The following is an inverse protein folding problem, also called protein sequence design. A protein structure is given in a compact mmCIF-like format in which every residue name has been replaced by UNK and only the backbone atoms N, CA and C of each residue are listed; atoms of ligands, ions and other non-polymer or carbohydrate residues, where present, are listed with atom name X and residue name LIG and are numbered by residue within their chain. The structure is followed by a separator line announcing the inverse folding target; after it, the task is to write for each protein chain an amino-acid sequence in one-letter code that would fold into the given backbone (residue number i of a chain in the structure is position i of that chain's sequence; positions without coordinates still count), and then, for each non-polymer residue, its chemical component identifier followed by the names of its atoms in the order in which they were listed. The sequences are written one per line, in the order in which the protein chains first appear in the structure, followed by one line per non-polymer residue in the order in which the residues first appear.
data_IF_545683613833
#
_entry.id   IF_545683613833
#
_cell.length_a   1.000
_cell.length_b   1.000
_cell.length_c   1.000
_cell.angle_alpha   90.00
_cell.angle_beta   90.00
_cell.angle_gamma   90.00
#
_symmetry.space_group_name_H-M   'P 1'
#
loop_
_entity.id
_entity.type
_entity.pdbx_description
1 polymer ?
#
# COMPACT_ATOMS: atom_id res chain seq x y z
N UNK A 1 44.66 16.47 -12.63
CA UNK A 1 44.66 16.94 -13.55
C UNK A 1 43.79 18.15 -13.85
N UNK A 2 44.33 19.00 -14.65
CA UNK A 2 43.83 20.50 -14.51
C UNK A 2 42.21 20.90 -15.00
N UNK A 3 41.50 21.19 -14.31
CA UNK A 3 40.23 22.13 -15.19
C UNK A 3 40.35 23.08 -16.07
N UNK A 4 41.35 23.23 -16.31
CA UNK A 4 41.56 23.66 -17.96
C UNK A 4 41.29 22.45 -19.52
N UNK A 5 41.73 21.46 -18.69
CA UNK A 5 40.90 20.78 -20.36
C UNK A 5 39.86 20.30 -20.47
N UNK A 6 38.93 20.28 -19.28
CA UNK A 6 37.85 20.38 -19.59
C UNK A 6 36.45 21.59 -20.43
N UNK A 7 37.13 22.80 -19.94
CA UNK A 7 36.62 23.95 -20.70
C UNK A 7 37.11 23.62 -22.21
N UNK A 8 37.86 23.57 -22.61
CA UNK A 8 38.09 23.47 -24.16
C UNK A 8 37.61 22.46 -24.58
N UNK A 9 37.04 21.56 -24.01
CA UNK A 9 36.56 20.25 -24.85
C UNK A 9 34.98 20.62 -24.74
N UNK A 10 34.29 21.42 -23.77
CA UNK A 10 32.91 21.89 -23.81
C UNK A 10 33.09 23.19 -25.53
N UNK A 11 33.89 23.84 -25.52
CA UNK A 11 34.39 24.66 -26.66
C UNK A 11 34.05 24.44 -27.67
N UNK A 12 34.82 22.93 -27.83
CA UNK A 12 34.77 22.42 -29.18
C UNK A 12 33.44 21.60 -29.43
N UNK A 13 32.96 21.40 -28.98
CA UNK A 13 31.80 20.23 -28.73
C UNK A 13 30.89 21.46 -29.11
N UNK A 14 30.39 22.47 -28.82
CA UNK A 14 29.51 23.72 -28.57
C UNK A 14 30.11 24.21 -30.07
N UNK A 15 31.00 24.06 -31.33
CA UNK A 15 31.32 24.92 -32.13
C UNK A 15 30.81 23.86 -33.73
N UNK A 16 30.80 22.55 -33.06
CA UNK A 16 30.28 21.52 -34.06
C UNK A 16 28.90 21.46 -33.70
N UNK A 17 27.64 21.51 -33.00
CA UNK A 17 26.59 21.79 -33.04
C UNK A 17 26.12 23.04 -33.65
N UNK A 18 26.90 24.05 -33.56
CA UNK A 18 26.60 25.27 -34.49
C UNK A 18 27.13 24.86 -36.13
N UNK A 19 28.06 24.64 -36.40
CA UNK A 19 28.44 24.26 -37.85
C UNK A 19 27.44 23.51 -38.55
N UNK A 20 26.27 22.46 -37.57
CA UNK A 20 25.29 22.15 -38.21
C UNK A 20 24.40 22.55 -38.76
N UNK A 21 23.99 23.72 -38.18
CA UNK A 21 22.59 24.49 -38.20
C UNK A 21 22.81 25.48 -39.49
N UNK A 22 23.87 25.67 -40.26
CA UNK A 22 24.46 27.17 -41.26
C UNK A 22 24.68 26.25 -42.80
N UNK A 23 23.61 24.81 -42.78
CA UNK A 23 23.86 24.24 -43.69
C UNK A 23 22.93 23.90 -44.79
N UNK A 24 21.81 24.98 -44.61
CA UNK A 24 20.21 25.25 -45.18
C UNK A 24 19.96 26.37 -45.53
N UNK A 25 20.65 26.63 -47.13
CA UNK A 25 19.77 28.05 -47.91
C UNK A 25 21.28 28.05 -48.75
N UNK A 26 21.18 28.22 -50.12
CA UNK A 26 21.61 28.92 -51.32
C UNK A 26 20.68 28.66 -52.26
N UNK A 27 19.93 29.63 -53.14
CA UNK A 27 19.33 29.11 -54.56
C UNK A 27 20.08 29.06 -55.11
N UNK A 28 19.65 28.16 -56.31
CA UNK A 28 18.82 28.35 -57.92
C UNK A 28 18.82 27.16 -58.85
N UNK A 29 18.11 27.13 -59.58
CA UNK A 29 18.20 26.21 -61.05
C UNK A 29 17.36 25.44 -60.83
N UNK A 30 16.15 25.58 -61.66
CA UNK A 30 14.96 24.82 -62.10
C UNK A 30 15.82 23.83 -62.90
N UNK A 31 14.95 22.64 -62.90
CA UNK A 31 14.65 21.45 -63.53
C UNK A 31 13.26 20.72 -62.71
N UNK A 32 12.24 20.89 -63.60
CA UNK A 32 10.76 20.11 -62.87
C UNK A 32 11.59 18.50 -62.60
N UNK A 33 11.18 18.36 -61.66
CA UNK A 33 11.44 16.41 -60.83
C UNK A 33 10.02 16.77 -60.03
N UNK A 34 8.81 16.06 -60.71
CA UNK A 34 7.74 15.92 -59.38
C UNK A 34 8.40 14.93 -58.66
N UNK A 35 8.11 15.06 -57.61
CA UNK A 35 8.95 14.27 -56.43
C UNK A 35 7.36 13.66 -56.10
N UNK A 36 7.30 12.21 -55.51
CA UNK A 36 5.83 11.88 -55.00
C UNK A 36 5.98 12.29 -53.64
N UNK A 37 4.71 12.88 -53.54
CA UNK A 37 4.32 13.29 -52.55
C UNK A 37 4.18 12.03 -51.22
N UNK A 38 4.95 11.62 -50.58
CA UNK A 38 4.50 10.74 -48.99
C UNK A 38 3.81 11.52 -49.09
N UNK A 39 2.13 10.80 -48.60
CA UNK A 39 1.29 11.04 -47.67
C UNK A 39 1.13 10.18 -46.52
N UNK A 40 1.65 11.55 -45.55
CA UNK A 40 1.79 10.29 -44.18
C UNK A 40 0.54 9.97 -43.59
N UNK A 41 0.50 8.39 -43.38
CA UNK A 41 -1.01 7.99 -42.73
C UNK A 41 -1.51 9.03 -42.15
N UNK A 42 -2.64 9.42 -41.80
CA UNK A 42 -3.49 9.94 -40.32
C UNK A 42 -3.02 9.71 -39.00
N UNK A 43 -2.23 9.74 -38.23
CA UNK A 43 -2.24 9.47 -36.99
C UNK A 43 -3.65 9.03 -36.24
N UNK A 44 -3.60 7.86 -36.02
CA UNK A 44 -4.87 6.24 -35.56
C UNK A 44 -5.60 7.83 -34.48
N UNK A 45 -7.39 7.71 -34.65
CA UNK A 45 -7.86 8.80 -33.80
C UNK A 45 -7.64 7.95 -32.17
N UNK A 46 -8.08 8.78 -31.17
CA UNK A 46 -8.30 7.93 -29.72
C UNK A 46 -9.00 6.67 -29.65
N UNK A 47 -9.11 5.77 -28.70
CA UNK A 47 -10.15 4.66 -28.55
C UNK A 47 -11.15 5.47 -28.08
N UNK A 48 -12.29 5.52 -28.42
CA UNK A 48 -13.48 6.21 -27.63
C UNK A 48 -14.32 4.90 -26.95
N UNK A 49 -13.72 4.17 -26.09
CA UNK A 49 -14.38 3.17 -25.13
C UNK A 49 -15.65 3.34 -24.64
N UNK A 50 -15.90 4.36 -24.35
CA UNK A 50 -17.47 4.41 -24.50
C UNK A 50 -17.62 5.96 -25.01
N UNK A 51 -18.65 5.62 -25.91
CA UNK A 51 -19.09 7.27 -26.42
C UNK A 51 -20.56 7.11 -26.21
N UNK A 52 -21.47 7.97 -26.22
CA UNK A 52 -22.99 8.63 -25.95
C UNK A 52 -23.97 7.38 -26.14
N UNK A 53 -23.48 6.61 -24.70
CA UNK A 53 -24.11 5.29 -24.09
C UNK A 53 -24.00 4.54 -25.05
N UNK A 54 -22.60 3.97 -25.93
CA UNK A 54 -22.51 2.78 -26.76
C UNK A 54 -20.99 2.93 -26.06
N UNK A 55 -20.65 1.10 -26.79
CA UNK A 55 -19.29 1.14 -26.88
C UNK A 55 -19.27 -0.31 -28.31
N UNK A 56 -18.28 -0.13 -28.93
CA UNK A 56 -17.67 -0.95 -29.61
C UNK A 56 -16.36 -2.25 -29.08
N UNK A 57 -15.97 -1.81 -27.96
CA UNK A 57 -15.19 -2.71 -26.81
C UNK A 57 -16.02 -3.80 -26.52
N UNK A 58 -14.87 -5.04 -26.36
CA UNK A 58 -14.94 -6.28 -25.66
C UNK A 58 -13.81 -6.35 -24.14
N UNK A 59 -14.30 -6.52 -23.20
CA UNK A 59 -13.09 -7.13 -21.93
C UNK A 59 -13.04 -8.58 -22.77
N UNK A 60 -11.83 -8.78 -22.43
CA UNK A 60 -10.80 -10.21 -22.53
C UNK A 60 -10.27 -10.63 -21.79
N UNK A 61 -10.36 -11.89 -21.05
CA UNK A 61 -9.72 -12.34 -19.50
C UNK A 61 -9.30 -13.36 -19.25
N UNK A 62 -8.34 -14.01 -18.90
CA UNK A 62 -7.74 -15.68 -18.63
C UNK A 62 -8.93 -16.32 -18.81
N UNK A 63 -8.66 -17.08 -18.71
CA UNK A 63 -9.62 -18.83 -18.99
C UNK A 63 -9.75 -19.15 -17.37
N UNK A 64 -8.65 -19.11 -16.86
CA UNK A 64 -8.83 -19.40 -15.64
C UNK A 64 -10.23 -19.16 -14.48
N UNK A 65 -10.64 -19.77 -14.10
CA UNK A 65 -12.40 -19.17 -13.59
C UNK A 65 -11.78 -19.11 -11.92
N UNK A 66 -11.82 -18.08 -11.44
CA UNK A 66 -12.08 -18.06 -10.28
C UNK A 66 -10.49 -17.27 -9.58
N UNK A 67 -9.46 -16.60 -10.52
CA UNK A 67 -8.43 -16.16 -10.58
C UNK A 67 -8.66 -14.79 -9.96
N UNK A 68 -7.97 -14.45 -9.18
CA UNK A 68 -7.64 -12.90 -8.98
C UNK A 68 -7.70 -11.52 -10.21
N UNK A 69 -7.30 -12.21 -11.16
CA UNK A 69 -7.19 -10.97 -12.47
C UNK A 69 -8.40 -11.60 -13.14
N UNK A 70 -9.27 -12.14 -12.70
CA UNK A 70 -10.42 -12.46 -13.24
C UNK A 70 -11.55 -11.86 -12.83
N UNK A 71 -11.44 -11.68 -11.50
CA UNK A 71 -12.19 -10.54 -10.90
C UNK A 71 -11.69 -9.16 -11.16
N UNK A 72 -10.12 -8.83 -11.47
CA UNK A 72 -10.34 -7.65 -11.62
C UNK A 72 -10.82 -7.06 -13.52
N UNK A 73 -10.96 -8.21 -14.28
CA UNK A 73 -11.45 -7.80 -15.33
C UNK A 73 -13.25 -7.37 -15.11
N UNK A 74 -13.60 -8.01 -13.76
CA UNK A 74 -15.27 -7.77 -13.38
C UNK A 74 -15.36 -6.61 -13.03
N UNK A 75 -14.32 -6.34 -12.32
CA UNK A 75 -14.16 -4.82 -11.55
C UNK A 75 -14.11 -3.81 -12.39
N UNK A 76 -13.49 -4.01 -13.63
CA UNK A 76 -13.42 -3.02 -14.68
C UNK A 76 -14.64 -2.75 -15.25
N UNK A 77 -15.37 -3.79 -15.71
CA UNK A 77 -16.82 -3.85 -16.07
C UNK A 77 -17.92 -3.18 -15.56
N UNK A 78 -17.44 -3.23 -13.54
CA UNK A 78 -18.66 -2.51 -13.37
C UNK A 78 -17.91 -1.33 -13.44
N UNK A 79 -16.65 -0.71 -13.09
CA UNK A 79 -16.73 0.42 -12.54
C UNK A 79 -16.78 1.34 -13.65
N UNK A 80 -16.87 0.74 -15.36
CA UNK A 80 -17.06 1.32 -16.46
C UNK A 80 -19.01 1.19 -16.49
N UNK A 81 -18.99 0.30 -16.04
CA UNK A 81 -20.90 0.03 -16.25
C UNK A 81 -21.78 1.26 -15.15
N UNK A 82 -20.91 1.56 -13.97
CA UNK A 82 -20.86 2.38 -12.84
C UNK A 82 -20.79 3.92 -13.36
N UNK A 83 -19.92 4.30 -14.18
CA UNK A 83 -19.34 5.51 -14.45
C UNK A 83 -20.25 6.03 -15.91
N UNK A 84 -20.60 4.87 -16.53
CA UNK A 84 -21.05 5.51 -17.80
C UNK A 84 -22.39 5.01 -18.37
N UNK A 85 -22.82 3.82 -17.41
CA UNK A 85 -24.28 3.28 -17.68
C UNK A 85 -24.30 2.29 -18.59
N UNK A 86 -22.52 2.24 -19.14
CA UNK A 86 -22.68 0.66 -20.49
C UNK A 86 -22.04 -0.70 -19.79
N UNK A 87 -22.71 -1.21 -20.14
CA UNK A 87 -22.50 -3.17 -19.34
C UNK A 87 -21.37 -2.93 -20.70
N UNK A 88 -20.27 -3.55 -20.65
CA UNK A 88 -19.20 -3.99 -21.71
C UNK A 88 -19.71 -5.85 -21.96
N UNK A 89 -19.30 -6.00 -23.07
CA UNK A 89 -19.23 -7.80 -23.14
C UNK A 89 -17.92 -8.00 -22.48
N UNK A 90 -18.07 -9.04 -21.74
CA UNK A 90 -16.72 -10.24 -21.32
C UNK A 90 -16.64 -11.31 -21.60
N UNK A 91 -15.48 -11.84 -22.19
CA UNK A 91 -15.30 -13.44 -22.60
C UNK A 91 -14.05 -14.02 -22.24
N UNK A 92 -14.06 -15.09 -22.26
CA UNK A 92 -12.32 -15.49 -22.45
C UNK A 92 -11.62 -15.59 -23.52
N UNK A 93 -10.27 -15.65 -23.15
CA UNK A 93 -9.28 -15.57 -23.92
C UNK A 93 -9.27 -16.50 -24.86
N UNK A 94 -9.88 -17.68 -24.27
CA UNK A 94 -9.42 -18.97 -25.47
C UNK A 94 -10.74 -18.90 -26.09
N UNK A 95 -11.92 -18.24 -25.88
CA UNK A 95 -13.27 -18.24 -26.43
C UNK A 95 -13.16 -17.20 -27.58
N UNK A 96 -12.42 -15.75 -27.10
CA UNK A 96 -12.27 -14.85 -27.84
C UNK A 96 -11.06 -15.19 -28.82
N UNK A 97 -10.34 -15.80 -29.02
CA UNK A 97 -10.21 -16.57 -30.03
C UNK A 97 -10.68 -17.65 -30.98
N UNK A 98 -11.61 -18.22 -30.20
CA UNK A 98 -12.44 -19.28 -30.86
C UNK A 98 -13.39 -18.22 -32.55
N UNK A 99 -13.69 -17.59 -31.66
CA UNK A 99 -14.71 -16.02 -32.52
C UNK A 99 -13.53 -15.39 -34.02
N UNK A 100 -14.90 -14.73 -34.48
CA UNK A 100 -14.25 -13.53 -35.77
C UNK A 100 -13.77 -12.69 -34.85
N UNK A 101 -12.58 -11.85 -35.10
CA UNK A 101 -12.11 -11.26 -34.21
C UNK A 101 -12.73 -9.75 -34.21
N UNK A 102 -13.19 -9.52 -32.79
CA UNK A 102 -13.77 -7.96 -32.82
C UNK A 102 -12.21 -7.18 -32.90
N UNK A 103 -12.93 -6.02 -33.71
CA UNK A 103 -12.00 -5.31 -33.72
C UNK A 103 -10.87 -4.15 -31.83
N UNK A 104 -11.98 -4.39 -31.82
CA UNK A 104 -11.32 -3.32 -30.65
C UNK A 104 -11.57 -4.17 -29.30
N UNK A 105 -10.76 -4.35 -28.16
CA UNK A 105 -10.37 -5.29 -27.48
C UNK A 105 -10.04 -4.58 -25.60
N UNK A 106 -9.67 -4.53 -24.80
CA UNK A 106 -9.41 -4.22 -23.33
C UNK A 106 -9.07 -5.76 -23.18
N UNK A 107 -7.58 -6.11 -23.23
CA UNK A 107 -7.14 -7.36 -22.24
C UNK A 107 -6.52 -7.27 -21.28
N UNK A 108 -6.99 -7.89 -19.80
CA UNK A 108 -6.96 -7.41 -18.43
C UNK A 108 -6.30 -8.99 -18.28
N UNK A 109 -5.10 -8.64 -17.53
CA UNK A 109 -4.08 -9.48 -17.25
C UNK A 109 -3.36 -10.51 -17.83
N UNK A 110 -3.02 -11.78 -17.55
CA UNK A 110 -2.27 -12.78 -18.20
C UNK A 110 -3.56 -13.53 -19.15
N UNK A 111 -3.73 -13.01 -20.77
CA UNK A 111 -4.55 -13.76 -21.11
C UNK A 111 -3.25 -14.00 -22.44
N UNK A 112 -3.98 -15.10 -23.03
CA UNK A 112 -2.81 -15.84 -24.02
C UNK A 112 -3.14 -15.27 -25.36
N UNK A 113 -3.74 -13.94 -25.10
CA UNK A 113 -3.70 -13.13 -26.88
C UNK A 113 -2.41 -12.71 -27.02
N UNK A 114 -1.62 -13.08 -28.27
CA UNK A 114 -0.73 -12.08 -28.69
C UNK A 114 -0.26 -10.94 -28.18
N UNK A 115 -1.01 -10.15 -28.26
CA UNK A 115 -0.80 -8.63 -27.61
C UNK A 115 -0.36 -8.16 -25.97
N UNK A 116 -1.10 -9.64 -25.27
CA UNK A 116 -1.11 -9.44 -23.64
C UNK A 116 0.21 -10.35 -23.72
N UNK A 117 0.46 -11.43 -24.18
CA UNK A 117 2.00 -12.30 -23.91
C UNK A 117 2.94 -11.57 -24.49
N UNK A 118 3.03 -10.32 -25.52
CA UNK A 118 4.11 -9.38 -25.43
C UNK A 118 4.36 -8.59 -24.55
N UNK A 119 2.85 -7.82 -24.13
CA UNK A 119 4.02 -7.44 -22.44
C UNK A 119 3.97 -8.03 -21.90
N UNK A 120 3.10 -8.58 -21.24
CA UNK A 120 3.45 -9.52 -20.37
C UNK A 120 4.92 -10.11 -20.33
N UNK A 121 5.45 -10.39 -21.36
CA UNK A 121 7.16 -10.96 -21.24
C UNK A 121 7.66 -10.23 -20.90
N UNK A 122 7.62 -8.42 -21.34
CA UNK A 122 8.30 -7.41 -20.82
C UNK A 122 8.43 -7.07 -19.30
N UNK A 123 7.40 -6.97 -19.07
CA UNK A 123 6.87 -7.22 -17.71
C UNK A 123 7.69 -7.88 -16.37
N UNK A 124 7.31 -9.52 -17.03
CA UNK A 124 8.25 -10.31 -16.56
C UNK A 124 9.65 -10.91 -16.01
N UNK A 125 10.32 -9.79 -17.07
CA UNK A 125 11.29 -9.65 -17.51
C UNK A 125 11.94 -8.63 -16.19
N UNK A 126 11.21 -8.05 -15.40
CA UNK A 126 11.44 -6.78 -14.79
C UNK A 126 11.12 -7.29 -13.38
N UNK A 127 11.90 -6.32 -12.74
CA UNK A 127 11.69 -7.03 -11.03
C UNK A 127 10.78 -5.63 -10.72
N UNK A 128 10.50 -5.89 -9.32
CA UNK A 128 9.35 -4.97 -8.80
C UNK A 128 7.59 -5.07 -9.08
N UNK A 129 7.11 -3.85 -8.50
CA UNK A 129 5.43 -4.03 -8.43
C UNK A 129 5.18 -2.89 -9.08
N UNK A 130 4.06 -3.12 -10.55
CA UNK A 130 4.13 -2.03 -11.15
C UNK A 130 2.89 -2.44 -12.23
N UNK A 131 2.15 -1.23 -13.17
CA UNK A 131 1.24 -1.90 -13.89
C UNK A 131 1.46 -1.32 -15.36
N UNK A 132 1.12 -1.78 -16.35
CA UNK A 132 1.30 -1.30 -17.72
C UNK A 132 -0.17 -1.31 -18.24
N UNK A 133 -0.45 -0.09 -18.93
CA UNK A 133 -1.76 0.16 -19.62
C UNK A 133 -1.39 0.30 -20.82
N UNK A 134 -1.09 -0.46 -21.98
CA UNK A 134 -0.56 -0.41 -23.47
C UNK A 134 -1.64 -0.63 -24.40
N UNK A 135 -1.13 0.33 -25.62
CA UNK A 135 -2.25 0.23 -26.82
C UNK A 135 -1.07 -0.34 -27.76
N UNK A 136 -1.46 -1.60 -28.18
CA UNK A 136 -0.87 -2.92 -29.23
C UNK A 136 -2.21 -2.87 -30.34
N UNK A 137 -1.74 -2.12 -31.63
CA UNK A 137 -2.57 -2.17 -32.47
C UNK A 137 -3.83 -1.61 -32.44
N UNK A 138 -5.31 -1.85 -32.61
CA UNK A 138 -6.39 -1.80 -32.29
C UNK A 138 -7.05 -1.85 -30.40
N UNK A 139 -6.16 -3.16 -29.88
CA UNK A 139 -6.42 -3.35 -28.48
C UNK A 139 -5.68 -2.48 -27.34
N UNK A 140 -6.64 -2.46 -26.05
CA UNK A 140 -5.45 -2.13 -25.03
C UNK A 140 -5.49 -3.59 -24.19
N UNK A 141 -4.00 -3.40 -23.75
CA UNK A 141 -3.85 -4.11 -22.55
C UNK A 141 -3.51 -3.58 -21.54
N UNK A 142 -4.60 -3.83 -20.11
CA UNK A 142 -3.98 -3.81 -19.05
C UNK A 142 -3.80 -5.24 -18.05
N UNK A 143 -2.55 -4.81 -17.80
CA UNK A 143 -1.67 -5.79 -16.69
C UNK A 143 -0.65 -5.31 -15.62
N UNK A 144 -0.43 -6.45 -15.09
CA UNK A 144 0.66 -5.93 -14.07
C UNK A 144 1.40 -7.49 -13.06
N UNK A 145 2.24 -6.95 -12.63
CA UNK A 145 2.69 -8.28 -11.71
C UNK A 145 2.05 -9.11 -10.80
N UNK A 146 0.92 -8.20 -10.71
CA UNK A 146 -0.19 -9.12 -9.67
C UNK A 146 -1.83 -8.59 -10.03
N UNK A 147 -2.45 -9.05 -9.78
CA UNK A 147 -3.68 -8.83 -9.73
C UNK A 147 -4.30 -7.13 -8.97
N UNK A 148 -3.48 -7.01 -7.82
CA UNK A 148 -4.19 -5.97 -7.54
C UNK A 148 -3.35 -4.73 -8.47
N UNK A 149 -1.89 -4.61 -8.87
CA UNK A 149 -1.36 -3.73 -9.95
C UNK A 149 -2.37 -3.86 -10.70
N UNK A 150 -2.92 -4.86 -11.46
CA UNK A 150 -4.38 -4.92 -12.84
C UNK A 150 -5.27 -3.80 -11.72
N UNK A 151 -5.80 -4.37 -10.43
CA UNK A 151 -6.99 -2.72 -10.14
C UNK A 151 -6.44 -1.47 -10.06
N UNK A 152 -5.04 -1.30 -9.81
CA UNK A 152 -4.72 -0.19 -9.76
C UNK A 152 -4.72 0.79 -11.12
N UNK A 153 -4.44 -0.57 -12.18
CA UNK A 153 -4.25 0.17 -13.36
C UNK A 153 -5.90 0.27 -13.68
N UNK A 154 -6.46 -0.51 -13.39
CA UNK A 154 -7.92 0.30 -13.68
C UNK A 154 -8.78 1.57 -13.33
N UNK A 155 -7.91 1.65 -12.19
CA UNK A 155 -8.39 2.89 -11.22
C UNK A 155 -7.60 3.97 -11.81
N UNK A 156 -6.67 4.06 -12.58
CA UNK A 156 -6.23 4.97 -13.09
C UNK A 156 -6.56 5.38 -14.60
N UNK A 157 -7.05 4.31 -15.03
CA UNK A 157 -8.18 4.43 -16.35
C UNK A 157 -9.39 5.92 -16.29
N UNK A 158 -10.29 4.69 -15.03
CA UNK A 158 -11.59 5.54 -14.62
C UNK A 158 -11.23 6.77 -14.09
N UNK A 159 -10.15 7.19 -13.62
CA UNK A 159 -9.96 8.74 -12.89
C UNK A 159 -9.14 9.30 -14.10
N UNK A 160 -8.92 8.93 -14.80
CA UNK A 160 -7.84 9.92 -15.92
C UNK A 160 -8.43 9.87 -17.13
N UNK A 161 -9.35 9.06 -18.04
CA UNK A 161 -10.20 9.08 -19.18
C UNK A 161 -11.60 8.61 -19.14
N UNK A 162 -12.23 8.64 -18.11
CA UNK A 162 -13.81 8.66 -18.08
C UNK A 162 -13.92 10.35 -17.48
N UNK A 163 -14.63 11.10 -18.47
CA UNK A 163 -15.53 12.51 -17.90
C UNK A 163 -16.40 12.28 -17.49
N UNK A 164 -16.80 13.52 -17.37
CA UNK A 164 -17.99 13.57 -16.27
C UNK A 164 -19.39 13.62 -16.68
N UNK A 165 -19.31 13.24 -18.34
CA UNK A 165 -20.60 13.21 -19.11
C UNK A 165 -21.12 11.20 -18.86
N UNK A 166 -19.40 10.46 -18.32
CA UNK A 166 -20.18 9.18 -18.94
C UNK A 166 -19.39 8.83 -20.23
N UNK A 167 -18.17 9.32 -20.61
CA UNK A 167 -17.72 8.73 -22.04
C UNK A 167 -16.37 8.24 -21.13
N UNK A 168 -15.40 7.36 -22.21
CA UNK A 168 -14.31 6.89 -21.62
C UNK A 168 -13.57 7.65 -23.52
N UNK A 169 -12.28 8.20 -23.29
CA UNK A 169 -11.61 8.24 -24.47
C UNK A 169 -10.13 8.14 -23.87
N UNK A 170 -9.35 7.14 -24.45
CA UNK A 170 -8.26 6.82 -24.54
C UNK A 170 -7.26 7.11 -25.80
N UNK A 171 -5.75 7.62 -24.86
CA UNK A 171 -5.45 7.92 -26.09
C UNK A 171 -4.83 6.73 -27.38
N UNK A 172 -5.22 6.55 -27.84
CA UNK A 172 -4.75 5.28 -29.26
C UNK A 172 -3.06 4.91 -29.31
N UNK A 173 -2.33 5.77 -29.04
CA UNK A 173 -0.61 5.61 -28.75
C UNK A 173 -0.76 5.03 -26.87
N UNK A 174 -1.24 5.49 -26.05
CA UNK A 174 -1.12 4.84 -24.85
C UNK A 174 -0.49 3.89 -24.56
N UNK A 175 0.84 4.49 -23.56
CA UNK A 175 1.78 3.52 -22.77
C UNK A 175 2.39 3.62 -21.52
N UNK A 176 1.43 3.24 -21.06
CA UNK A 176 1.56 4.23 -19.18
C UNK A 176 2.06 2.66 -18.89
N UNK A 177 3.37 3.04 -17.84
CA UNK A 177 3.71 2.40 -17.17
C UNK A 177 4.03 3.08 -16.05
N UNK A 178 3.38 2.39 -14.56
CA UNK A 178 3.37 3.15 -13.32
C UNK A 178 4.59 3.23 -13.00
N UNK A 179 5.21 3.96 -11.48
CA UNK A 179 6.01 3.79 -11.02
C UNK A 179 6.01 2.65 -9.83
N UNK A 180 7.41 2.32 -9.60
CA UNK A 180 7.25 0.95 -8.60
C UNK A 180 6.49 1.32 -7.69
N UNK A 181 5.54 0.29 -7.30
CA UNK A 181 5.36 -0.01 -6.22
C UNK A 181 5.60 -0.69 -5.36
N UNK A 182 5.85 -0.37 -4.02
CA UNK A 182 5.97 -1.35 -2.75
C UNK A 182 4.84 -2.39 -2.30
N UNK A 183 4.75 -3.52 -2.13
CA UNK A 183 3.61 -4.17 -2.17
C UNK A 183 3.59 -3.54 -1.01
N UNK A 184 2.62 -3.70 -0.54
CA UNK A 184 1.76 -3.53 1.27
C UNK A 184 1.11 -4.84 1.69
N UNK A 185 1.07 -4.83 3.25
CA UNK A 185 0.72 -6.64 4.05
C UNK A 185 -0.76 -6.42 3.52
N UNK A 186 -1.81 -5.64 3.08
CA UNK A 186 -3.10 -5.42 2.90
C UNK A 186 -3.13 -6.59 1.22
N UNK A 187 -2.09 -6.32 0.55
CA UNK A 187 -2.13 -7.12 -0.41
C UNK A 187 -2.56 -9.15 -0.25
N UNK A 188 -2.28 -9.15 0.65
CA UNK A 188 -1.78 -10.58 1.01
C UNK A 188 -3.53 -11.07 2.05
N UNK A 189 -4.08 -10.11 2.18
CA UNK A 189 -5.52 -10.23 3.03
C UNK A 189 -6.60 -10.07 2.04
N UNK A 190 -8.07 -11.11 2.29
CA UNK A 190 -8.96 -10.47 1.16
C UNK A 190 -9.91 -11.75 1.55
N UNK A 191 -11.64 -12.14 1.58
CA UNK A 191 -12.51 -12.45 2.38
C UNK A 191 -12.03 -13.87 1.12
N UNK A 192 -11.84 -15.27 2.09
CA UNK A 192 -11.74 -16.28 1.44
C UNK A 192 -9.90 -16.62 0.93
N UNK A 193 -8.97 -15.92 0.82
CA UNK A 193 -7.92 -16.20 0.92
C UNK A 193 -6.81 -17.14 2.20
N UNK A 194 -6.33 -17.98 1.98
CA UNK A 194 -5.96 -18.83 2.55
C UNK A 194 -4.63 -18.22 2.97
N UNK A 195 -4.52 -17.45 3.86
CA UNK A 195 -2.77 -16.92 4.16
C UNK A 195 -2.30 -17.24 5.45
N UNK A 196 -1.26 -17.91 5.29
CA UNK A 196 -0.25 -18.05 6.69
C UNK A 196 1.26 -17.05 6.66
N UNK A 197 0.65 -17.10 8.35
CA UNK A 197 2.05 -16.17 8.92
C UNK A 197 3.60 -17.06 9.21
N UNK A 198 3.83 -16.37 8.51
CA UNK A 198 5.54 -16.64 8.71
C UNK A 198 6.55 -15.54 9.53
N UNK A 199 7.16 -16.93 10.12
CA UNK A 199 7.68 -15.59 11.64
C UNK A 199 9.32 -15.95 11.75
N UNK A 200 10.53 -14.78 11.32
CA UNK A 200 11.66 -15.12 11.41
C UNK A 200 11.68 -13.75 12.95
N UNK A 201 12.34 -14.59 13.76
CA UNK A 201 13.25 -14.25 15.01
C UNK A 201 13.99 -13.25 14.52
N UNK A 202 13.83 -11.69 14.57
CA UNK A 202 15.30 -10.83 14.17
C UNK A 202 15.87 -9.75 15.37
N UNK A 203 15.33 -9.81 16.14
CA UNK A 203 15.44 -8.95 17.22
C UNK A 203 15.12 -9.84 18.90
N UNK A 204 16.22 -9.14 19.75
CA UNK A 204 15.42 -9.16 20.81
C UNK A 204 15.18 -7.56 21.83
N UNK A 205 14.89 -7.50 22.94
CA UNK A 205 15.16 -6.19 24.01
C UNK A 205 15.20 -6.78 25.29
N UNK A 206 16.46 -6.22 25.72
CA UNK A 206 17.31 -6.71 26.98
C UNK A 206 16.17 -5.43 28.07
N UNK A 207 15.98 -6.07 29.61
CA UNK A 207 15.33 -5.25 30.42
C UNK A 207 16.45 -3.93 30.53
N UNK A 208 15.64 -2.72 31.06
CA UNK A 208 16.48 -1.43 31.31
C UNK A 208 15.75 -0.77 32.43
N UNK A 209 16.54 -0.33 33.20
CA UNK A 209 15.72 0.78 33.89
C UNK A 209 14.71 0.47 34.99
N UNK A 210 14.95 -0.86 35.44
CA UNK A 210 13.88 -2.07 36.17
C UNK A 210 12.73 -2.18 35.17
N UNK A 211 12.69 -1.78 34.20
CA UNK A 211 11.69 -2.66 33.31
C UNK A 211 11.95 -3.57 32.21
N UNK A 212 11.07 -4.51 32.32
CA UNK A 212 11.20 -5.61 31.62
C UNK A 212 10.33 -6.37 30.51
N UNK A 213 9.06 -6.16 30.89
CA UNK A 213 8.28 -6.59 30.20
C UNK A 213 7.47 -5.63 28.73
N UNK A 214 7.41 -6.37 27.86
CA UNK A 214 7.50 -5.51 26.54
C UNK A 214 5.28 -4.87 26.79
N UNK A 215 5.45 -4.24 25.98
CA UNK A 215 3.87 -3.12 25.71
C UNK A 215 3.72 -2.87 24.23
N UNK A 216 3.17 -1.27 24.50
CA UNK A 216 3.11 -1.31 22.99
C UNK A 216 4.15 -0.52 22.61
N UNK A 217 3.98 -0.57 20.93
CA UNK A 217 4.90 -0.47 20.07
C UNK A 217 4.29 0.76 18.69
N UNK A 218 5.04 1.13 17.84
CA UNK A 218 4.81 1.97 16.59
C UNK A 218 5.88 1.36 15.70
N UNK A 219 5.70 2.01 14.35
CA UNK A 219 6.83 2.40 13.55
C UNK A 219 6.58 3.76 13.02
N UNK A 220 7.75 4.11 12.69
CA UNK A 220 8.06 5.21 11.67
C UNK A 220 8.59 4.65 10.48
N UNK A 221 8.39 3.86 9.77
CA UNK A 221 9.10 2.96 8.84
C UNK A 221 10.65 2.78 8.96
N UNK A 222 11.27 3.26 9.94
CA UNK A 222 12.77 3.33 9.78
C UNK A 222 12.83 2.56 11.32
N UNK A 223 12.15 3.45 12.25
CA UNK A 223 12.55 2.85 14.02
C UNK A 223 11.48 1.81 13.92
N UNK A 224 11.32 1.20 14.88
CA UNK A 224 10.45 0.41 15.78
C UNK A 224 10.42 1.43 17.46
N UNK A 225 9.40 1.84 18.15
CA UNK A 225 9.46 2.27 19.54
C UNK A 225 8.38 1.41 20.06
N UNK A 226 9.35 1.17 20.79
CA UNK A 226 8.61 0.38 21.91
C UNK A 226 8.60 0.41 23.34
N UNK A 227 7.71 0.27 24.40
CA UNK A 227 7.50 0.82 25.44
C UNK A 227 7.58 -0.73 26.39
N UNK A 228 9.28 -0.64 27.13
CA UNK A 228 9.14 -1.70 27.96
C UNK A 228 9.08 -1.46 29.51
N UNK A 229 7.53 -1.81 29.91
CA UNK A 229 7.42 -1.69 30.94
C UNK A 229 7.67 -2.52 32.86
N UNK A 230 7.60 -1.69 33.88
CA UNK A 230 8.49 -2.69 35.41
C UNK A 230 7.20 -3.60 35.65
N UNK A 231 6.16 -3.81 35.07
CA UNK A 231 4.94 -4.96 35.66
C UNK A 231 3.51 -4.65 35.95
N UNK A 232 3.79 -3.40 36.37
CA UNK A 232 2.69 -2.60 36.90
C UNK A 232 2.19 -1.79 36.17
N UNK A 233 0.88 -1.60 36.75
CA UNK A 233 -0.24 -0.87 36.10
C UNK A 233 -0.83 0.54 36.67
N UNK A 234 -0.10 1.09 37.58
CA UNK A 234 -0.55 2.64 37.60
C UNK A 234 0.42 2.83 38.24
N UNK A 235 1.17 4.22 37.91
CA UNK A 235 1.95 4.68 37.79
C UNK A 235 3.11 4.48 37.69
N UNK A 236 2.99 3.26 36.72
CA UNK A 236 4.22 1.96 36.40
C UNK A 236 5.41 2.93 35.56
N UNK A 237 6.71 2.62 36.02
CA UNK A 237 7.60 3.32 35.49
C UNK A 237 7.55 2.69 33.84
N UNK A 238 7.64 3.14 33.11
CA UNK A 238 8.46 3.10 31.91
C UNK A 238 9.91 3.46 30.84
N UNK A 239 9.99 2.61 29.85
CA UNK A 239 11.42 3.02 29.28
C UNK A 239 10.94 2.70 27.63
N UNK A 240 10.66 4.16 27.07
CA UNK A 240 10.33 3.96 25.22
C UNK A 240 12.01 3.76 25.00
N UNK A 241 12.12 2.69 23.82
CA UNK A 241 13.17 2.13 23.43
C UNK A 241 12.70 2.59 22.12
N UNK A 242 13.73 2.96 21.39
CA UNK A 242 13.47 3.14 19.56
C UNK A 242 14.78 2.27 19.02
N UNK A 243 14.64 1.68 18.48
CA UNK A 243 15.11 0.34 17.54
C UNK A 243 15.12 1.03 16.14
N UNK A 244 16.65 0.52 15.77
CA UNK A 244 16.68 0.60 14.29
C UNK A 244 15.99 -0.35 13.42
N UNK A 245 15.40 -0.13 12.66
CA UNK A 245 14.75 -1.63 11.83
C UNK A 245 15.97 -2.59 11.15
N UNK A 246 16.68 -1.70 10.36
CA UNK A 246 17.61 -2.52 9.36
C UNK A 246 18.65 -3.31 10.10
N UNK A 247 18.84 -2.86 11.36
CA UNK A 247 20.08 -3.63 12.47
C UNK A 247 19.49 -4.14 14.02
N UNK A 248 18.36 -3.83 14.21
CA UNK A 248 17.37 -4.22 15.21
C UNK A 248 18.39 -3.59 16.46
N UNK A 249 19.20 -2.77 16.29
CA UNK A 249 19.65 -2.16 17.73
C UNK A 249 18.75 -0.96 17.79
N UNK A 250 18.74 -0.89 19.38
CA UNK A 250 18.58 0.36 20.13
C UNK A 250 19.36 1.41 20.33
N UNK A 251 18.65 2.25 19.16
CA UNK A 251 19.47 3.88 18.86
C UNK A 251 19.35 4.80 20.21
N UNK A 252 18.04 4.76 21.15
CA UNK A 252 18.08 5.35 22.14
C UNK A 252 16.85 4.98 23.09
N UNK A 253 16.80 5.57 24.26
CA UNK A 253 15.91 5.23 25.71
C UNK A 253 15.76 6.49 25.95
N UNK A 254 14.13 6.36 26.26
CA UNK A 254 14.03 7.50 27.52
C UNK A 254 13.57 6.73 28.80
N UNK A 255 14.08 6.87 29.82
CA UNK A 255 13.45 6.22 30.86
C UNK A 255 12.63 6.92 31.95
N UNK A 256 12.39 6.85 33.03
CA UNK A 256 11.45 7.28 33.99
C UNK A 256 9.84 8.26 33.24
N UNK A 257 9.33 7.26 31.88
CA UNK A 257 8.30 7.11 31.45
C UNK A 257 7.21 6.82 32.37
N UNK A 258 6.28 8.07 32.33
CA UNK A 258 4.51 7.44 33.38
C UNK A 258 3.79 7.50 32.31
N UNK A 259 3.38 5.99 31.90
CA UNK A 259 1.91 6.14 31.01
C UNK A 259 1.19 4.60 31.14
N UNK A 260 0.95 4.71 32.66
CA UNK A 260 0.48 3.88 33.22
C UNK A 260 1.07 2.11 32.36
N UNK A 261 0.19 1.33 31.86
CA UNK A 261 0.46 0.15 31.20
C UNK A 261 0.99 0.28 29.96
N UNK A 262 0.95 1.58 29.32
CA UNK A 262 1.08 1.69 27.99
C UNK A 262 1.46 0.67 26.86
N UNK A 263 -0.14 0.82 27.11
CA UNK A 263 -0.48 -0.68 25.94
C UNK A 263 -0.17 -0.65 24.59
N UNK A 264 -0.42 0.87 24.12
CA UNK A 264 0.00 0.71 22.74
C UNK A 264 0.51 2.06 22.24
N UNK A 265 1.28 2.49 20.98
CA UNK A 265 1.73 3.51 20.85
C UNK A 265 1.41 4.16 19.16
N UNK A 266 0.83 5.49 19.11
CA UNK A 266 0.96 5.72 17.55
C UNK A 266 1.81 6.37 17.20
N UNK A 267 2.49 6.34 16.01
CA UNK A 267 3.00 7.38 15.20
C UNK A 267 2.41 8.36 14.12
N UNK A 268 2.44 9.62 14.21
CA UNK A 268 1.35 10.10 13.62
C UNK A 268 2.66 11.16 12.78
N UNK A 269 2.83 10.85 11.81
CA UNK A 269 3.98 10.94 10.57
C UNK A 269 4.02 13.20 10.27
N UNK A 270 2.68 13.30 10.10
CA UNK A 270 2.20 14.80 10.16
C UNK A 270 2.89 16.04 10.93
N UNK A 271 3.09 15.52 12.41
CA UNK A 271 3.75 15.65 13.73
C UNK A 271 5.16 15.26 14.08
N UNK A 272 5.25 14.86 13.72
CA UNK A 272 6.58 13.86 14.41
C UNK A 272 6.61 13.31 15.76
N UNK A 273 5.04 12.79 15.92
CA UNK A 273 4.59 12.69 17.28
C UNK A 273 4.49 11.06 17.07
N UNK A 274 4.62 10.55 18.67
CA UNK A 274 4.04 9.34 19.53
C UNK A 274 3.19 9.69 20.45
N UNK A 275 1.50 9.03 20.26
CA UNK A 275 0.90 8.84 20.79
C UNK A 275 0.63 7.43 21.97
N UNK A 276 0.89 7.79 23.27
CA UNK A 276 0.98 6.50 23.77
C UNK A 276 -0.21 6.44 24.49
N UNK A 277 -0.76 5.20 24.68
CA UNK A 277 -1.75 5.00 25.27
C UNK A 277 -1.97 4.09 26.32
N UNK A 278 -2.32 4.96 27.62
CA UNK A 278 -2.24 4.59 28.85
C UNK A 278 -2.89 3.04 29.60
N UNK A 279 -4.07 2.50 29.35
CA UNK A 279 -4.79 1.75 29.53
C UNK A 279 -4.88 1.77 30.89
N UNK A 280 -5.21 0.87 31.66
CA UNK A 280 -5.92 0.62 33.12
C UNK A 280 -4.58 1.67 34.27
N UNK A 281 -4.92 2.32 35.05
CA UNK A 281 -6.15 2.48 35.04
C UNK A 281 -7.04 3.84 34.11
N UNK A 282 -5.98 4.35 33.41
CA UNK A 282 -6.19 5.78 33.19
C UNK A 282 -6.76 5.38 31.29
N UNK A 283 -7.58 5.05 31.02
CA UNK A 283 -8.62 3.74 29.68
C UNK A 283 -8.68 5.34 28.92
N UNK A 284 -8.76 6.48 29.29
CA UNK A 284 -8.96 7.75 28.36
C UNK A 284 -8.16 8.21 27.65
N UNK A 285 -7.10 8.06 28.77
CA UNK A 285 -5.66 9.03 28.61
C UNK A 285 -4.62 8.78 27.21
N UNK A 286 -3.91 9.33 26.86
CA UNK A 286 -2.83 9.91 25.70
C UNK A 286 -2.07 10.33 25.93
N UNK A 287 -0.42 10.50 26.37
CA UNK A 287 0.66 11.08 26.48
C UNK A 287 1.17 11.23 24.90
N UNK A 288 1.63 12.24 24.65
CA UNK A 288 2.36 12.24 23.21
C UNK A 288 3.41 12.86 23.62
N UNK A 289 4.85 12.21 23.18
CA UNK A 289 5.99 12.42 22.93
C UNK A 289 6.64 12.81 21.49
N UNK A 290 7.43 13.26 21.22
CA UNK A 290 8.20 13.80 20.10
C UNK A 290 9.13 12.28 19.91
N UNK A 291 8.83 12.65 18.17
CA UNK A 291 9.62 10.75 18.05
C UNK A 291 10.85 11.07 18.18
N UNK A 292 11.69 12.24 17.70
CA UNK A 292 13.11 12.61 17.83
C UNK A 292 13.73 12.47 19.15
N UNK A 293 13.33 13.11 20.01
CA UNK A 293 14.00 13.57 21.20
C UNK A 293 13.47 12.50 22.02
N UNK A 294 12.40 11.44 22.32
CA UNK A 294 11.51 11.06 23.22
C UNK A 294 10.98 12.28 24.45
N UNK A 295 10.96 13.39 24.19
CA UNK A 295 10.39 14.13 25.15
C UNK A 295 9.01 13.94 25.12
N UNK A 296 8.21 13.99 26.39
CA UNK A 296 7.17 14.31 26.69
C UNK A 296 6.82 16.05 26.31
N UNK A 297 5.46 16.15 25.40
CA UNK A 297 5.08 16.98 25.03
C UNK A 297 3.51 17.59 25.59
N UNK A 298 2.43 16.32 26.08
CA UNK A 298 1.31 16.99 26.43
C UNK A 298 0.33 15.70 26.71
N UNK A 299 -1.05 15.84 27.37
CA UNK A 299 -1.70 14.63 27.29
C UNK A 299 -3.00 15.21 26.60
N UNK A 300 -3.66 13.75 26.22
CA UNK A 300 -5.08 13.72 25.75
C UNK A 300 -5.86 12.83 26.28
N UNK A 301 -7.24 13.85 26.88
CA UNK A 301 -8.34 13.04 26.92
C UNK A 301 -9.23 12.72 26.04
N UNK A 302 -9.77 11.06 25.93
CA UNK A 302 -10.55 10.73 24.59
C UNK A 302 -11.70 10.73 25.21
N UNK A 303 -12.84 10.28 24.38
CA UNK A 303 -14.36 10.61 24.60
C UNK A 303 -14.85 8.90 25.33
N UNK A 304 -13.61 8.40 25.21
CA UNK A 304 -13.79 6.69 25.76
C UNK A 304 -12.99 6.14 26.06
N UNK A 305 -12.98 4.92 26.40
CA UNK A 305 -12.25 3.96 27.21
C UNK A 305 -11.31 3.09 26.23
N UNK A 306 -10.13 3.17 26.33
CA UNK A 306 -9.35 2.04 25.07
C UNK A 306 -8.32 1.78 25.59
N UNK A 307 -8.07 0.45 24.69
CA UNK A 307 -6.59 -0.37 24.68
C UNK A 307 -6.17 -0.13 23.76
N UNK A 308 -5.89 -0.09 22.59
CA UNK A 308 -4.96 0.35 21.69
C UNK A 308 -5.75 1.42 20.70
N UNK A 309 -4.70 2.07 19.91
CA UNK A 309 -5.18 2.81 18.76
C UNK A 309 -4.14 2.85 17.37
N UNK A 310 -4.79 3.38 16.48
CA UNK A 310 -3.66 3.48 15.21
C UNK A 310 -4.29 5.10 14.71
N UNK A 311 -3.50 5.41 13.71
CA UNK A 311 -3.82 6.63 13.17
C UNK A 311 -3.66 6.26 11.44
N UNK A 312 -4.72 6.45 10.92
CA UNK A 312 -4.34 6.18 9.08
C UNK A 312 -4.55 7.82 8.45
N UNK A 313 -3.38 7.76 7.48
CA UNK A 313 -3.36 8.56 7.08
C UNK A 313 -3.97 8.94 6.19
N UNK A 314 -4.48 7.91 5.17
CA UNK A 314 -5.50 8.01 4.22
C UNK A 314 -6.91 8.84 4.58
N UNK A 315 -7.76 8.68 5.61
CA UNK A 315 -8.20 9.22 6.33
C UNK A 315 -8.54 10.40 7.41
N UNK A 316 -7.16 10.89 7.76
CA UNK A 316 -7.31 11.35 8.34
C UNK A 316 -7.85 11.00 9.86
N UNK A 317 -8.00 9.96 10.53
CA UNK A 317 -8.29 9.87 11.84
C UNK A 317 -8.06 8.64 12.46
N UNK A 318 -8.52 8.33 13.72
CA UNK A 318 -7.78 7.36 14.89
C UNK A 318 -8.55 5.81 14.69
N UNK A 319 -8.24 4.94 14.28
CA UNK A 319 -8.70 3.78 14.87
C UNK A 319 -8.26 3.19 16.12
N UNK A 320 -9.42 2.75 16.98
CA UNK A 320 -9.46 2.67 18.45
C UNK A 320 -10.09 1.04 18.98
N UNK A 321 -9.29 0.37 19.30
CA UNK A 321 -9.76 -1.36 20.05
C UNK A 321 -10.46 -0.45 21.47
N UNK A 322 -11.86 -0.22 21.83
CA UNK A 322 -12.36 0.06 23.18
C UNK A 322 -12.25 -1.00 24.45
N UNK A 323 -11.82 -0.36 25.36
CA UNK A 323 -11.74 -1.01 26.73
C UNK A 323 -13.32 -2.03 26.91
N UNK A 324 -13.02 -2.98 27.33
CA UNK A 324 -14.02 -3.84 28.14
C UNK A 324 -14.62 -4.85 27.50
N UNK A 325 -14.07 -4.80 26.13
CA UNK A 325 -14.31 -5.88 25.03
C UNK A 325 -13.34 -6.22 24.28
N UNK A 326 -13.74 -6.44 22.88
CA UNK A 326 -12.61 -6.47 21.46
C UNK A 326 -13.08 -5.70 20.31
N UNK A 327 -14.31 -4.76 20.70
CA UNK A 327 -15.15 -3.87 19.78
C UNK A 327 -14.22 -2.84 19.43
N UNK A 328 -14.33 -1.84 18.63
CA UNK A 328 -13.41 -1.33 18.03
C UNK A 328 -14.15 0.63 17.56
N UNK A 329 -13.54 1.28 17.41
CA UNK A 329 -14.41 2.31 16.90
C UNK A 329 -13.02 3.50 15.91
N UNK A 330 -14.27 4.39 15.31
CA UNK A 330 -13.26 5.61 14.51
C UNK A 330 -13.43 6.28 15.11
N UNK A 331 -12.16 7.87 15.17
CA UNK A 331 -12.35 8.94 15.80
C UNK A 331 -11.58 9.88 14.63
N UNK A 332 -12.48 11.12 14.41
CA UNK A 332 -12.03 12.18 13.82
C UNK A 332 -10.50 12.39 14.47
N UNK A 333 -9.59 12.72 13.71
CA UNK A 333 -8.14 13.64 13.46
C UNK A 333 -8.17 14.69 14.85
N UNK A 334 -9.39 14.98 15.52
CA UNK A 334 -9.90 15.64 16.15
C UNK A 334 -10.31 15.30 17.94
N UNK A 335 -10.29 13.51 17.61
CA UNK A 335 -10.89 12.74 18.57
C UNK A 335 -11.99 12.73 18.92
N UNK A 336 -12.67 12.92 17.90
CA UNK A 336 -14.44 13.20 18.46
C UNK A 336 -14.81 11.52 17.79
N UNK A 337 -15.44 11.26 18.26
CA UNK A 337 -16.20 9.36 18.47
C UNK A 337 -16.82 10.07 16.73
N UNK A 338 -16.81 9.07 16.02
CA UNK A 338 -17.68 8.89 14.59
C UNK A 338 -18.22 7.79 14.26
N UNK A 339 -17.30 6.30 14.69
CA UNK A 339 -18.56 5.66 14.52
C UNK A 339 -18.20 4.09 15.57
N UNK A 340 -18.56 3.24 16.14
CA UNK A 340 -18.22 2.45 17.14
C UNK A 340 -18.65 0.97 16.13
N UNK A 341 -18.22 -0.17 15.79
CA UNK A 341 -18.01 -0.92 15.23
C UNK A 341 -18.29 -2.65 16.44
N UNK A 342 -19.27 -3.14 16.07
CA UNK A 342 -19.16 -4.60 16.73
C UNK A 342 -18.12 -5.51 16.58
N UNK A 343 -17.65 -6.37 16.54
CA UNK A 343 -16.17 -7.63 16.61
C UNK A 343 -17.25 -8.76 16.36
N UNK A 344 -16.11 -9.65 16.01
CA UNK A 344 -16.40 -11.14 16.30
C UNK A 344 -16.48 -11.39 17.89
N UNK A 345 -16.63 -10.47 19.15
CA UNK A 345 -16.23 -10.86 20.20
C UNK A 345 -15.51 -12.25 21.02
N UNK A 346 -14.35 -12.43 19.88
CA UNK A 346 -12.89 -13.13 20.64
C UNK A 346 -12.83 -13.03 22.04
N UNK A 347 -12.67 -13.70 22.22
CA UNK A 347 -12.41 -14.60 24.00
C UNK A 347 -10.67 -14.29 24.35
N UNK A 348 -10.30 -13.64 23.27
CA UNK A 348 -8.49 -13.68 23.38
C UNK A 348 -8.16 -12.28 24.48
N UNK A 349 -7.10 -12.40 24.58
CA UNK A 349 -6.15 -10.83 25.36
C UNK A 349 -6.11 -10.02 24.75
N UNK A 350 -6.60 -8.71 24.59
CA UNK A 350 -6.48 -7.71 23.76
C UNK A 350 -5.07 -7.28 24.14
N UNK A 351 -4.88 -6.54 22.66
CA UNK A 351 -3.09 -5.99 22.47
C UNK A 351 -3.43 -4.54 21.69
N UNK A 352 -2.03 -4.80 21.20
CA UNK A 352 -1.91 -3.67 20.42
C UNK A 352 -2.65 -3.78 18.98
N UNK A 353 -2.88 -2.43 18.31
CA UNK A 353 -3.00 -3.06 16.61
C UNK A 353 -2.04 -2.06 15.37
N UNK A 354 -2.90 -1.89 14.59
CA UNK A 354 -2.26 -1.60 13.32
C UNK A 354 -3.37 -1.32 11.97
N UNK A 355 -2.96 0.07 11.30
CA UNK A 355 -3.46 0.29 10.43
C UNK A 355 -3.17 0.39 8.94
N UNK A 356 -3.65 0.20 7.70
CA UNK A 356 -2.83 0.97 6.65
C UNK A 356 -4.19 1.25 5.99
N UNK A 357 -4.22 1.58 4.70
CA UNK A 357 -5.10 2.01 3.90
C UNK A 357 -6.33 1.30 3.89
N UNK A 358 -6.32 -0.18 3.88
CA UNK A 358 -7.42 -1.06 3.46
C UNK A 358 -7.51 -1.60 4.91
N UNK A 359 -7.17 -2.16 5.46
CA UNK A 359 -7.33 -2.94 6.83
C UNK A 359 -6.99 -2.51 8.03
N UNK A 360 -7.45 -2.98 8.92
CA UNK A 360 -7.48 -2.78 10.47
C UNK A 360 -6.92 -4.23 11.15
N UNK A 361 -5.94 -3.70 11.79
CA UNK A 361 -4.76 -5.28 12.07
C UNK A 361 -5.15 -5.03 13.78
N UNK A 362 -5.08 -6.18 14.25
CA UNK A 362 -5.44 -6.24 15.60
C UNK A 362 -4.58 -7.91 16.33
N UNK A 363 -2.95 -7.69 17.08
CA UNK A 363 -2.92 -8.50 17.64
C UNK A 363 -3.43 -9.44 18.56
N UNK A 364 -3.27 -10.14 19.17
CA UNK A 364 -3.89 -11.21 20.00
C UNK A 364 -3.16 -11.69 21.00
N UNK A 365 -3.21 -12.28 22.00
CA UNK A 365 -2.82 -12.90 22.91
C UNK A 365 -3.46 -14.12 23.64
N UNK A 366 -2.80 -15.27 23.66
CA UNK A 366 -3.33 -16.88 23.99
C UNK A 366 -3.46 -17.41 22.69
N UNK A 367 -4.07 -16.90 22.10
CA UNK A 367 -4.81 -17.85 20.76
C UNK A 367 -3.05 -17.42 19.91
N UNK A 368 -2.45 -15.90 20.19
CA UNK A 368 -1.35 -15.43 19.07
C UNK A 368 -1.56 -15.15 17.75
N UNK A 369 -2.90 -14.68 17.88
CA UNK A 369 -2.98 -14.56 16.00
C UNK A 369 -3.27 -12.59 15.81
N UNK A 370 -3.49 -12.75 14.34
CA UNK A 370 -3.80 -11.88 14.10
C UNK A 370 -5.09 -11.27 13.60
N UNK A 371 -5.91 -9.99 13.71
CA UNK A 371 -6.90 -10.41 13.21
C UNK A 371 -7.56 -9.20 12.05
N UNK A 372 -8.01 -9.37 10.99
CA UNK A 372 -8.34 -8.31 10.49
C UNK A 372 -9.74 -7.97 9.58
N UNK A 373 -10.03 -6.81 9.90
CA UNK A 373 -11.32 -6.04 9.37
C UNK A 373 -11.21 -4.98 8.55
N UNK A 374 -12.04 -4.61 8.06
CA UNK A 374 -12.11 -3.78 7.07
C UNK A 374 -12.46 -2.77 7.46
N UNK A 375 -12.61 -1.45 6.78
CA UNK A 375 -12.62 0.18 7.16
C UNK A 375 -14.42 0.12 7.26
N UNK A 376 -15.17 -0.75 7.22
CA UNK A 376 -16.43 -0.56 7.13
C UNK A 376 -17.08 -1.75 8.19
N UNK A 377 -15.93 -2.36 9.04
CA UNK A 377 -16.27 -2.65 9.99
C UNK A 377 -16.31 -4.68 9.88
N UNK A 378 -16.63 -4.89 8.52
CA UNK A 378 -16.78 -6.67 8.40
C UNK A 378 -15.39 -7.36 8.39
N UNK A 379 -15.68 -8.37 9.03
CA UNK A 379 -14.69 -9.05 9.66
C UNK A 379 -13.79 -9.82 8.03
N UNK A 380 -13.06 -10.10 8.29
CA UNK A 380 -11.77 -10.49 7.35
C UNK A 380 -11.13 -11.91 7.25
N UNK A 381 -10.70 -11.86 9.04
CA UNK A 381 -9.96 -13.55 9.09
C UNK A 381 -9.50 -13.01 9.88
N UNK A 382 -9.06 -14.33 11.12
CA UNK A 382 -8.40 -14.58 11.98
C UNK A 382 -6.86 -15.11 11.44
N UNK A 383 -5.78 -15.01 11.85
CA UNK A 383 -4.02 -15.78 11.28
C UNK A 383 -3.60 -16.00 12.56
N UNK A 384 -3.51 -17.32 12.49
CA UNK A 384 -2.96 -17.46 14.14
C UNK A 384 -1.30 -17.40 13.29
N UNK A 385 -0.15 -17.16 14.65
CA UNK A 385 1.03 -16.61 14.53
C UNK A 385 1.26 -17.66 15.58
N UNK A 386 2.90 -17.64 15.30
CA UNK A 386 3.91 -18.80 16.50
C UNK A 386 4.56 -18.30 17.03
N UNK A 387 4.03 -17.16 17.44
CA UNK A 387 4.98 -16.32 18.28
C UNK A 387 5.60 -16.81 19.70
N UNK A 388 6.52 -17.10 20.21
CA UNK A 388 6.86 -17.49 21.41
C UNK A 388 7.00 -16.65 22.36
N UNK A 389 5.69 -16.63 22.83
CA UNK A 389 5.38 -15.48 24.14
C UNK A 389 4.29 -14.81 23.98
N UNK A 390 4.38 -13.36 24.64
CA UNK A 390 2.86 -12.86 24.66
C UNK A 390 3.20 -11.77 23.82
N UNK A 391 2.81 -11.68 22.66
CA UNK A 391 2.88 -10.77 21.35
C UNK A 391 2.09 -9.57 22.36
N UNK A 392 2.34 -8.18 22.15
CA UNK A 392 2.34 -6.83 22.58
C UNK A 392 1.63 -5.74 21.79
N UNK A 393 2.13 -6.13 20.82
CA UNK A 393 2.12 -4.78 19.16
C UNK A 393 2.66 -5.80 18.34
N UNK A 394 1.88 -4.82 17.29
CA UNK A 394 1.82 -4.86 15.64
C UNK A 394 2.30 -3.74 14.86
N UNK A 395 3.22 -3.48 13.83
CA UNK A 395 3.49 -2.46 12.91
C UNK A 395 4.31 -3.10 11.94
N UNK A 396 3.42 -2.45 10.75
CA UNK A 396 3.64 -3.18 8.87
C UNK A 396 4.58 -2.09 8.98
N UNK A 397 6.00 -2.23 7.94
CA UNK A 397 6.77 -1.93 7.00
C UNK A 397 6.82 -2.49 5.68
N UNK A 398 6.11 -1.88 4.35
CA UNK A 398 5.70 -2.32 3.31
C UNK A 398 4.77 -3.47 3.49
N UNK A 399 5.20 -5.01 2.70
CA UNK A 399 4.48 -5.77 2.96
C UNK A 399 4.53 -7.18 3.89
N UNK A 400 5.19 -6.35 5.61
CA UNK A 400 5.59 -7.09 6.32
C UNK A 400 4.99 -6.83 7.54
N UNK A 401 4.91 -7.23 8.47
CA UNK A 401 4.49 -6.76 10.18
C UNK A 401 5.78 -7.29 10.59
N UNK A 402 6.22 -6.26 11.89
CA UNK A 402 7.01 -6.51 12.98
C UNK A 402 6.16 -7.16 14.16
N UNK A 403 6.09 -7.78 14.60
CA UNK A 403 5.33 -7.80 15.96
C UNK A 403 6.16 -8.05 16.77
N UNK A 404 5.94 -7.01 18.00
CA UNK A 404 7.32 -7.13 19.24
C UNK A 404 6.41 -7.78 20.30
N UNK A 405 6.64 -8.31 21.44
CA UNK A 405 5.73 -8.72 22.55
C UNK A 405 7.03 -9.32 23.43
N UNK A 406 6.63 -9.57 24.71
CA UNK A 406 7.12 -10.23 25.99
C UNK A 406 7.67 -11.73 25.61
N UNK A 407 8.94 -12.05 25.99
CA UNK A 407 9.58 -13.63 25.61
C UNK A 407 8.84 -14.50 27.13
N UNK A 408 8.74 -15.67 26.36
CA UNK A 408 7.82 -16.37 28.08
C UNK A 408 8.07 -16.45 29.63
N UNK A 409 9.62 -15.57 30.00
CA UNK A 409 9.39 -15.53 31.40
C UNK A 409 9.42 -14.61 31.53
N UNK A 410 8.75 -12.97 30.40
CA UNK A 410 8.91 -11.68 31.15
C UNK A 410 9.90 -10.70 31.62
N UNK A 411 10.79 -11.18 31.03
CA UNK A 411 12.25 -10.77 31.53
C UNK A 411 12.86 -9.85 30.15
N UNK A 412 12.41 -9.64 29.15
CA UNK A 412 12.64 -9.61 27.92
C UNK A 412 11.97 -9.75 26.98
N UNK A 413 11.63 -8.74 25.89
CA UNK A 413 11.43 -8.86 24.62
C UNK A 413 11.77 -9.86 23.15
N UNK A 414 10.81 -10.00 22.73
CA UNK A 414 11.20 -10.53 21.18
C UNK A 414 10.63 -9.72 20.23
N UNK A 415 11.38 -9.88 19.10
CA UNK A 415 10.85 -8.88 17.84
C UNK A 415 10.66 -9.72 16.57
N UNK A 416 9.73 -10.01 15.81
CA UNK A 416 9.26 -11.20 14.71
C UNK A 416 8.86 -10.47 13.72
N UNK A 417 9.62 -10.40 12.46
CA UNK A 417 9.51 -10.03 10.99
C UNK A 417 8.24 -11.01 10.99
N UNK A 418 7.07 -10.59 10.60
CA UNK A 418 5.73 -11.79 10.03
C UNK A 418 5.89 -11.12 8.79
N UNK A 419 5.85 -12.10 8.17
CA UNK A 419 5.24 -12.34 6.68
C UNK A 419 4.42 -13.16 6.28
N UNK A 420 3.14 -12.67 5.30
CA UNK A 420 2.18 -12.85 5.14
C UNK A 420 2.34 -13.44 3.70
N UNK A 421 1.85 -15.08 3.56
CA UNK A 421 2.11 -15.73 2.25
C UNK A 421 0.02 -15.99 2.08
N UNK A 422 0.15 -16.08 0.47
CA UNK A 422 -1.10 -16.83 0.07
C UNK A 422 -0.04 -18.24 -1.01
#
# INVERSE_FOLDING_TARGET
MKKRTLRVLSAAMAAVMAALMLAACKPQGGADVTTPVSTAEPAPADFTVVRDGASEFRIVRPSSDGSEETEAARDLRAAIEEKTGVKLEICEDWYAKSQTPVKYEILVGHTDCDESVAVNGEIDAEDGFFYVIRSVGDKIVVTGKSANMIKKAIDFIIENYADGNGNITIPHDINVKSEMFTPAVADHFGKGKDVTMRLDLVGKLEPSDGCRVIQGGATDGKYLYVIINDGGKTNAKSVIAKIEISTMKVVARKAGVLVDHGNDIVYKKNENELFIVHNAPNRETVSVYDADTLEFKRKITLPLKIYCMSYDESLDCYWVGVSGGDTFAKLDANFKLVKRYDSQHHPYVTQGMDCDDTYLYFVRYKTNCIIVYDKEGGYIGEYPIAFDGEPENISHVGDVFYVVGSNPSWTGGLIYKVTPKN
#
